data_IF_512476017274
#
_entry.id   IF_512476017274
#
_cell.length_a   1.000
_cell.length_b   1.000
_cell.length_c   1.000
_cell.angle_alpha   90.00
_cell.angle_beta   90.00
_cell.angle_gamma   90.00
#
_symmetry.space_group_name_H-M   'P 1'
#
loop_
_entity.id
_entity.type
_entity.pdbx_description
1 polymer ?
#
# COMPACT_ATOMS: atom_id res chain seq x y z
N UNK A 1 25.09 -14.85 5.67
CA UNK A 1 24.24 -13.68 4.46
C UNK A 1 23.13 -14.31 3.85
N UNK A 2 21.87 -15.03 4.26
CA UNK A 2 21.16 -15.64 3.69
C UNK A 2 20.18 -15.27 2.76
N UNK A 3 20.45 -14.94 1.23
CA UNK A 3 19.55 -14.62 0.19
C UNK A 3 18.21 -15.50 0.82
N UNK A 4 17.03 -15.11 0.72
CA UNK A 4 15.39 -15.32 0.38
C UNK A 4 15.71 -15.74 -0.91
N UNK A 5 14.50 -17.00 -1.17
CA UNK A 5 14.47 -17.52 -2.61
C UNK A 5 13.88 -17.43 -3.44
N UNK A 6 13.53 -16.04 -3.38
CA UNK A 6 12.49 -14.82 -4.58
C UNK A 6 13.36 -13.80 -4.89
N UNK A 7 14.01 -14.14 -5.82
CA UNK A 7 15.02 -12.90 -7.02
C UNK A 7 13.82 -12.23 -7.46
N UNK A 8 12.31 -12.22 -7.03
CA UNK A 8 11.26 -11.50 -7.11
C UNK A 8 11.30 -10.58 -6.18
N UNK A 9 11.29 -10.01 -4.75
CA UNK A 9 11.29 -9.16 -3.97
C UNK A 9 12.46 -8.07 -4.04
N UNK A 10 13.38 -7.81 -5.21
CA UNK A 10 13.39 -6.81 -5.39
C UNK A 10 13.60 -5.92 -5.86
N UNK A 11 12.78 -6.07 -6.90
CA UNK A 11 12.04 -5.30 -8.03
C UNK A 11 11.24 -4.34 -8.16
N UNK A 12 10.40 -5.00 -7.03
CA UNK A 12 9.06 -4.22 -6.75
C UNK A 12 9.70 -3.35 -6.20
N UNK A 13 10.84 -3.03 -5.40
CA UNK A 13 11.26 -1.46 -4.37
C UNK A 13 11.53 -0.21 -5.29
N UNK A 14 12.10 -0.38 -6.60
CA UNK A 14 12.62 0.42 -7.70
C UNK A 14 10.86 1.43 -8.08
N UNK A 15 9.60 0.79 -8.13
CA UNK A 15 8.62 1.20 -8.50
C UNK A 15 7.61 2.04 -7.28
N UNK A 16 8.06 1.90 -6.36
CA UNK A 16 7.73 2.81 -5.51
C UNK A 16 8.40 3.47 -4.67
N UNK A 17 7.61 5.20 -5.15
CA UNK A 17 9.02 6.07 -4.60
C UNK A 17 9.31 6.55 -2.92
N UNK A 18 10.95 5.93 -2.65
CA UNK A 18 11.61 6.05 -1.90
C UNK A 18 10.72 6.36 -0.64
N UNK A 19 10.05 7.48 -0.18
CA UNK A 19 9.65 8.61 0.29
C UNK A 19 8.21 8.00 1.02
N UNK A 20 7.35 7.15 0.26
CA UNK A 20 6.41 6.28 0.36
C UNK A 20 6.60 5.06 0.77
N UNK A 21 7.95 4.05 0.44
CA UNK A 21 8.89 3.03 1.33
C UNK A 21 9.12 3.71 2.73
N UNK A 22 9.55 4.76 2.69
CA UNK A 22 10.54 5.01 4.41
C UNK A 22 9.00 5.17 5.13
N UNK A 23 7.82 5.98 4.62
CA UNK A 23 6.95 6.05 5.52
C UNK A 23 6.07 4.72 5.94
N UNK A 24 6.51 3.97 5.10
CA UNK A 24 5.92 2.77 5.37
C UNK A 24 7.02 1.71 6.01
N UNK A 25 8.36 1.72 6.17
CA UNK A 25 9.41 1.47 6.72
C UNK A 25 9.32 0.89 8.24
N UNK A 26 8.06 1.84 9.23
CA UNK A 26 7.78 1.11 10.45
C UNK A 26 6.54 0.21 10.69
N UNK A 27 6.30 -0.43 9.51
CA UNK A 27 5.10 -1.15 9.55
C UNK A 27 6.14 -2.81 8.75
N UNK A 28 5.42 -3.82 9.51
CA UNK A 28 5.64 -4.58 9.01
C UNK A 28 6.24 -5.13 7.60
N UNK A 29 7.09 -5.79 7.52
CA UNK A 29 7.78 -5.96 5.90
C UNK A 29 6.86 -6.83 5.27
N UNK A 30 5.90 -7.32 5.80
CA UNK A 30 4.58 -7.56 5.26
C UNK A 30 3.84 -6.84 4.97
N UNK A 31 3.14 -5.90 5.73
CA UNK A 31 2.84 -5.02 5.27
C UNK A 31 3.26 -4.19 3.85
N UNK A 32 4.49 -3.56 3.94
CA UNK A 32 5.42 -3.19 3.10
C UNK A 32 5.09 -3.85 1.71
N UNK A 33 5.29 -5.07 1.65
CA UNK A 33 5.32 -6.00 0.45
C UNK A 33 3.99 -6.03 0.03
N UNK A 34 2.83 -5.91 0.73
CA UNK A 34 1.53 -6.07 0.45
C UNK A 34 1.17 -4.91 -0.43
N UNK A 35 1.60 -3.84 0.27
CA UNK A 35 1.44 -2.23 -0.46
C UNK A 35 1.98 -2.20 -1.34
N UNK A 36 3.17 -3.12 -1.76
CA UNK A 36 3.89 -2.52 -3.46
C UNK A 36 3.05 -3.41 -4.06
N UNK A 37 2.13 -4.77 -3.96
CA UNK A 37 1.57 -5.41 -5.13
C UNK A 37 0.07 -4.77 -5.51
N UNK A 38 -0.30 -3.51 -4.65
CA UNK A 38 -1.59 -2.65 -4.67
C UNK A 38 -1.30 -2.11 -6.20
N UNK A 39 -2.42 -1.60 -6.92
CA UNK A 39 -2.54 -0.76 -8.24
C UNK A 39 -1.52 0.56 -7.23
N UNK A 40 -1.07 1.60 -8.47
CA UNK A 40 -0.54 2.82 -7.86
C UNK A 40 -1.94 3.84 -7.30
N UNK A 41 -3.44 4.15 -7.83
CA UNK A 41 -3.87 4.36 -7.10
C UNK A 41 -4.44 3.99 -5.61
N UNK A 42 -4.57 2.64 -5.62
CA UNK A 42 -4.44 2.41 -4.20
C UNK A 42 -3.71 2.20 -2.91
N UNK A 43 -1.99 2.13 -3.47
CA UNK A 43 -0.95 2.52 -2.81
C UNK A 43 -1.06 4.19 -2.59
N UNK A 44 -1.63 5.00 -3.49
CA UNK A 44 -2.20 6.57 -2.81
C UNK A 44 -3.22 6.76 -1.54
N UNK A 45 -4.20 6.19 -1.67
CA UNK A 45 -5.11 5.77 -1.00
C UNK A 45 -4.39 5.28 0.17
N UNK A 46 -4.19 4.19 0.41
CA UNK A 46 -3.36 3.58 1.46
C UNK A 46 -2.07 5.25 2.17
N UNK A 47 -1.51 5.69 1.57
CA UNK A 47 -0.23 6.25 1.93
C UNK A 47 -1.06 7.87 2.56
N UNK A 48 -2.02 8.14 2.30
CA UNK A 48 -2.72 9.46 2.31
C UNK A 48 -3.80 8.99 3.42
N UNK A 49 -4.04 7.96 3.58
CA UNK A 49 -5.15 7.12 4.60
C UNK A 49 -4.73 7.38 5.64
N UNK A 50 -3.07 6.92 5.81
CA UNK A 50 -2.24 5.78 6.86
C UNK A 50 -1.32 7.05 7.51
N UNK A 51 -0.61 7.71 6.67
CA UNK A 51 0.55 8.76 6.72
C UNK A 51 0.08 10.26 7.29
N UNK A 52 -0.88 10.43 6.39
CA UNK A 52 -1.37 12.01 6.39
C UNK A 52 -2.43 11.69 7.50
N UNK A 53 -3.06 10.55 7.71
CA UNK A 53 -4.78 10.18 8.69
C UNK A 53 -5.93 10.71 7.72
N UNK A 54 -5.46 11.28 6.72
CA UNK A 54 -6.40 11.83 5.80
C UNK A 54 -7.87 10.87 6.08
N UNK A 55 -9.16 11.48 6.04
CA UNK A 55 -10.76 10.73 5.95
C UNK A 55 -10.70 10.25 4.14
N UNK A 56 -11.87 9.08 3.94
CA UNK A 56 -12.22 8.80 2.80
C UNK A 56 -12.39 10.18 1.87
N UNK A 57 -13.17 11.11 2.73
CA UNK A 57 -13.53 12.28 1.67
C UNK A 57 -12.60 13.34 1.52
N UNK A 58 -11.58 13.41 2.27
CA UNK A 58 -10.33 14.18 1.93
C UNK A 58 -9.69 13.42 0.79
N UNK A 59 -9.58 12.17 1.24
CA UNK A 59 -8.75 11.29 -0.23
C UNK A 59 -9.07 11.30 -1.45
N UNK A 60 -10.54 11.35 -1.41
CA UNK A 60 -11.80 11.11 -2.71
C UNK A 60 -11.53 13.28 -3.17
N UNK A 61 -11.34 14.16 -2.67
CA UNK A 61 -11.18 15.28 -3.20
C UNK A 61 -9.76 15.10 -3.67
N UNK A 62 -8.79 14.90 -2.50
CA UNK A 62 -7.17 15.38 -3.12
C UNK A 62 -6.89 14.48 -4.43
N UNK A 63 -7.78 13.08 -4.50
CA UNK A 63 -7.36 12.06 -5.93
C UNK A 63 -8.12 12.72 -6.83
N UNK A 64 -9.28 13.38 -6.82
CA UNK A 64 -10.40 13.64 -7.79
C UNK A 64 -10.97 12.10 -8.24
N UNK A 65 -11.08 11.49 -7.23
CA UNK A 65 -11.89 10.03 -7.79
C UNK A 65 -13.22 9.94 -7.06
N UNK A 66 -14.39 10.00 -7.23
CA UNK A 66 -15.37 9.15 -6.58
C UNK A 66 -14.95 8.31 -5.27
N UNK A 67 -15.96 8.84 -4.33
CA UNK A 67 -15.40 8.22 -2.85
C UNK A 67 -15.69 6.60 -2.73
N UNK A 68 -16.60 5.98 -3.70
CA UNK A 68 -17.45 4.92 -3.51
C UNK A 68 -15.82 4.18 -4.42
N UNK A 69 -14.98 4.83 -4.84
CA UNK A 69 -13.73 3.99 -5.73
C UNK A 69 -12.77 3.77 -4.62
N UNK A 70 -12.03 5.27 -3.40
CA UNK A 70 -11.93 4.79 -2.43
C UNK A 70 -11.85 3.79 -1.46
N UNK A 71 -13.60 3.93 -0.83
CA UNK A 71 -13.84 2.60 -0.58
C UNK A 71 -13.63 1.19 -0.91
N UNK A 72 -13.38 0.72 -2.24
CA UNK A 72 -12.99 0.00 -3.73
C UNK A 72 -11.92 -0.48 -3.09
N UNK A 73 -10.94 0.50 -2.79
CA UNK A 73 -9.34 0.48 -2.92
C UNK A 73 -8.97 0.54 -1.11
N UNK A 74 -10.00 0.82 -0.17
CA UNK A 74 -9.74 0.11 0.92
C UNK A 74 -10.39 -1.40 1.64
N UNK A 75 -11.23 -1.89 0.50
CA UNK A 75 -11.58 -3.23 0.48
C UNK A 75 -10.40 -4.02 0.14
N UNK A 76 -9.70 -3.40 -1.23
CA UNK A 76 -8.78 -5.17 -1.81
C UNK A 76 -7.22 -4.47 -1.08
N UNK A 77 -7.23 -2.87 -0.25
CA UNK A 77 -6.01 -3.35 0.47
C UNK A 77 -6.26 -4.07 1.73
N UNK A 78 -7.42 -3.82 2.27
CA UNK A 78 -7.83 -5.20 3.66
C UNK A 78 -8.44 -6.33 3.35
N UNK A 79 -8.65 -6.90 1.81
CA UNK A 79 -8.12 -8.46 1.16
C UNK A 79 -7.38 -8.60 0.91
N UNK A 80 -5.90 -7.95 1.12
CA UNK A 80 -4.88 -8.11 0.61
C UNK A 80 -3.64 -8.55 1.61
N UNK A 81 -4.22 -7.48 2.60
CA UNK A 81 -3.78 -7.71 4.08
C UNK A 81 -3.91 -9.44 4.70
N UNK A 82 -5.13 -8.94 4.48
CA UNK A 82 -5.78 -11.11 5.14
C UNK A 82 -5.32 -11.81 4.63
N UNK A 83 -5.09 -11.79 3.05
CA UNK A 83 -4.44 -13.13 2.88
C UNK A 83 -3.38 -13.02 2.74
N UNK A 84 -2.36 -12.58 3.60
CA UNK A 84 -1.02 -12.76 4.16
C UNK A 84 -0.98 -12.62 5.47
N UNK A 85 -1.95 -12.28 6.19
CA UNK A 85 -2.05 -13.20 7.47
C UNK A 85 -1.86 -14.59 7.85
N UNK A 86 -2.43 -15.60 6.91
CA UNK A 86 -3.02 -16.42 6.78
C UNK A 86 -1.79 -17.86 6.67
N UNK A 87 -0.71 -17.31 6.68
CA UNK A 87 0.75 -18.57 6.35
C UNK A 87 1.32 -18.19 7.38
#
# INVERSE_FOLDING_TARGET
>A
MRLHRDGVQVRAWWLVPRDALLALEHLDPEIVVAAATLAPEARDVLRLSRIDGMSGETIAAVLGIPRERVRGHFRQIIARLRHRSQW
#
